data_IF_955646568641
#
_entry.id   IF_955646568641
#
_cell.length_a   1.000
_cell.length_b   1.000
_cell.length_c   1.000
_cell.angle_alpha   90.00
_cell.angle_beta   90.00
_cell.angle_gamma   90.00
#
_symmetry.space_group_name_H-M   'P 1'
#
loop_
_entity.id
_entity.type
_entity.pdbx_description
1 polymer ?
#
# COMPACT_ATOMS: atom_id res chain seq x y z
N UNK A 1 -22.52 22.05 -11.59
CA UNK A 1 -20.88 22.24 -11.47
C UNK A 1 -20.55 20.48 -10.53
N UNK A 2 -20.62 19.86 -11.91
CA UNK A 2 -20.37 18.18 -11.24
C UNK A 2 -18.70 18.51 -9.90
N UNK A 3 -19.15 18.26 -8.91
CA UNK A 3 -18.00 17.88 -8.31
C UNK A 3 -16.90 16.62 -8.63
N UNK A 4 -16.28 16.90 -9.03
CA UNK A 4 -15.71 15.58 -9.57
C UNK A 4 -14.92 15.01 -8.17
N UNK A 5 -15.82 14.14 -7.57
CA UNK A 5 -15.51 13.46 -6.63
C UNK A 5 -14.76 12.39 -6.47
N UNK A 6 -13.26 12.97 -5.58
CA UNK A 6 -12.19 12.50 -5.17
C UNK A 6 -12.65 11.81 -4.02
N UNK A 7 -12.58 10.51 -3.79
CA UNK A 7 -12.57 9.45 -2.26
C UNK A 7 -11.19 9.91 -1.89
N UNK A 8 -11.56 9.80 -0.01
CA UNK A 8 -10.58 9.97 0.84
C UNK A 8 -10.92 8.43 1.32
N UNK A 9 -9.78 8.26 2.07
CA UNK A 9 -9.95 7.48 3.03
C UNK A 9 -10.98 7.46 4.09
N UNK A 10 -12.12 6.44 4.30
CA UNK A 10 -12.71 6.65 5.81
C UNK A 10 -12.01 5.72 6.90
N UNK A 11 -10.94 5.28 6.63
CA UNK A 11 -10.21 5.55 8.36
C UNK A 11 -9.56 6.97 8.78
N UNK A 12 -10.15 6.62 10.08
CA UNK A 12 -9.99 8.08 10.83
C UNK A 12 -8.78 7.92 11.86
N UNK A 13 -7.61 8.64 12.07
CA UNK A 13 -6.56 8.74 12.89
C UNK A 13 -6.83 8.82 14.28
N UNK A 14 -6.91 7.46 14.73
CA UNK A 14 -7.69 7.02 15.64
C UNK A 14 -6.48 7.06 17.25
N UNK A 15 -6.49 7.79 17.76
CA UNK A 15 -5.47 8.06 19.12
C UNK A 15 -4.95 6.93 19.15
N UNK A 16 -3.56 6.34 19.53
CA UNK A 16 -3.22 5.63 19.85
C UNK A 16 -2.93 4.22 18.75
N UNK A 17 -2.99 4.89 17.53
CA UNK A 17 -2.51 3.94 16.14
C UNK A 17 -0.83 4.10 16.09
N UNK A 18 -0.17 3.41 16.06
CA UNK A 18 1.47 3.45 15.92
C UNK A 18 1.26 3.59 14.61
N UNK A 19 2.36 5.12 13.86
CA UNK A 19 2.64 5.77 12.95
C UNK A 19 3.89 5.48 12.29
N UNK A 20 3.90 5.44 11.05
CA UNK A 20 5.37 4.96 10.41
C UNK A 20 5.40 5.80 9.81
N UNK A 21 6.29 6.63 9.26
CA UNK A 21 6.48 7.83 8.17
C UNK A 21 5.74 9.00 8.38
N UNK A 22 4.89 9.03 9.05
CA UNK A 22 3.77 9.97 8.91
C UNK A 22 2.27 9.32 8.18
N UNK A 23 2.42 7.87 8.27
CA UNK A 23 1.30 7.13 8.03
C UNK A 23 0.60 6.10 9.27
N UNK A 24 -0.76 6.16 8.97
CA UNK A 24 -0.92 4.96 10.36
C UNK A 24 -0.68 3.55 10.41
N UNK A 25 -0.62 2.53 10.91
CA UNK A 25 -0.21 1.70 10.87
C UNK A 25 -1.52 0.47 11.06
N UNK A 26 -2.35 0.34 9.99
CA UNK A 26 -4.16 0.21 10.06
C UNK A 26 -4.10 -1.43 10.07
N UNK A 27 -4.73 -2.25 10.53
CA UNK A 27 -4.90 -3.47 10.18
C UNK A 27 -5.35 -4.06 8.81
N UNK A 28 -4.93 -5.25 8.12
CA UNK A 28 -4.66 -5.72 7.48
C UNK A 28 -5.32 -7.11 7.63
N UNK A 29 -6.53 -7.64 6.60
CA UNK A 29 -6.63 -8.65 5.90
C UNK A 29 -5.37 -9.40 5.39
N UNK A 30 -4.30 -9.89 5.83
CA UNK A 30 -3.73 -10.71 5.71
C UNK A 30 -2.89 -11.91 6.34
N UNK A 31 -2.68 -13.22 6.03
CA UNK A 31 -2.34 -14.24 6.70
C UNK A 31 -0.88 -14.31 6.74
N UNK A 32 -0.19 -13.05 6.32
CA UNK A 32 1.12 -13.11 6.26
C UNK A 32 1.61 -12.48 7.18
N UNK A 33 2.34 -12.46 8.15
CA UNK A 33 3.53 -11.47 8.76
C UNK A 33 3.94 -10.26 8.60
N UNK A 34 3.20 -9.30 9.16
CA UNK A 34 3.91 -7.82 9.14
C UNK A 34 4.01 -7.22 10.14
N UNK A 35 4.22 -6.01 10.23
CA UNK A 35 4.50 -4.93 11.14
C UNK A 35 2.82 -4.41 11.36
N UNK A 36 2.03 -4.42 10.31
CA UNK A 36 0.62 -4.14 10.30
C UNK A 36 -0.32 -5.32 11.51
N UNK A 37 -1.32 -5.00 12.19
CA UNK A 37 -2.08 -5.34 12.77
C UNK A 37 -2.96 -6.80 11.79
N UNK A 38 -3.40 -7.41 12.62
CA UNK A 38 -4.22 -8.49 11.85
C UNK A 38 -6.03 -7.83 11.64
N UNK A 39 -6.47 -7.83 10.99
CA UNK A 39 -7.69 -7.34 10.59
C UNK A 39 -8.96 -8.59 10.50
N UNK A 40 -9.74 -8.59 10.51
CA UNK A 40 -11.12 -9.93 10.57
C UNK A 40 -11.31 -9.95 9.13
N UNK A 41 -11.53 -11.49 8.29
CA UNK A 41 -11.87 -11.40 7.09
C UNK A 41 -13.16 -10.49 6.25
N UNK A 42 -14.10 -10.58 7.55
CA UNK A 42 -15.33 -9.69 7.32
C UNK A 42 -14.86 -8.33 7.43
N UNK A 43 -14.21 -7.52 7.52
CA UNK A 43 -14.21 -6.01 8.33
C UNK A 43 -13.49 -5.05 6.75
N UNK A 44 -13.99 -4.17 6.19
CA UNK A 44 -12.82 -3.54 4.53
C UNK A 44 -11.93 -3.43 5.36
N UNK A 45 -10.36 -3.61 4.94
CA UNK A 45 -9.31 -2.88 5.04
C UNK A 45 -9.05 -1.71 4.41
N UNK A 46 -7.91 -1.17 4.66
CA UNK A 46 -7.68 -0.01 3.72
C UNK A 46 -7.10 -0.48 2.03
N UNK A 47 -6.49 -1.71 1.90
CA UNK A 47 -6.70 -2.18 0.50
C UNK A 47 -7.71 -1.97 -0.22
N UNK A 48 -8.96 -2.33 0.32
CA UNK A 48 -10.01 -2.90 -0.12
C UNK A 48 -10.68 -1.37 -0.44
N UNK A 49 -10.68 -0.39 0.30
CA UNK A 49 -11.03 0.99 -0.06
C UNK A 49 -9.88 1.50 -1.10
N UNK A 50 -8.67 0.88 -0.98
CA UNK A 50 -7.61 1.40 -2.37
C UNK A 50 -8.29 0.94 -3.71
N UNK A 51 -8.57 -0.64 -3.99
CA UNK A 51 -9.39 -1.24 -5.02
C UNK A 51 -10.59 -0.12 -5.46
N UNK A 52 -11.45 -0.23 -4.63
CA UNK A 52 -12.83 0.23 -4.65
C UNK A 52 -12.41 1.70 -5.07
N UNK A 53 -12.01 2.79 -4.88
CA UNK A 53 -11.32 4.17 -4.99
C UNK A 53 -10.91 4.26 -6.40
N UNK A 54 -9.59 3.10 -6.74
CA UNK A 54 -9.25 3.44 -7.56
C UNK A 54 -9.29 3.95 -8.79
N UNK A 55 -10.40 3.45 -9.76
CA UNK A 55 -10.84 3.95 -10.93
C UNK A 55 -11.26 5.29 -10.81
N UNK A 56 -11.69 5.81 -10.22
CA UNK A 56 -11.97 7.13 -9.52
C UNK A 56 -10.73 8.28 -9.76
N UNK A 57 -10.34 7.73 -8.29
CA UNK A 57 -8.85 8.44 -7.83
C UNK A 57 -7.89 8.34 -8.91
N UNK A 58 -7.95 7.25 -9.79
CA UNK A 58 -6.57 7.82 -10.47
C UNK A 58 -6.40 8.66 -11.48
N UNK A 59 -7.69 9.49 -11.93
CA UNK A 59 -7.56 10.44 -12.77
C UNK A 59 -7.44 11.48 -12.45
N UNK A 60 -7.37 12.22 -11.30
CA UNK A 60 -6.83 13.33 -10.38
C UNK A 60 -5.81 13.23 -10.16
N UNK A 61 -4.93 14.73 -10.82
CA UNK A 61 -3.40 15.00 -10.84
C UNK A 61 -3.32 15.48 -9.22
N UNK A 62 -4.53 16.17 -8.75
CA UNK A 62 -4.20 16.90 -7.11
C UNK A 62 -5.00 15.68 -6.66
N UNK A 63 -4.74 15.45 -4.97
CA UNK A 63 -5.54 14.99 -4.06
C UNK A 63 -4.90 15.34 -2.71
N UNK A 64 -5.92 15.99 -2.16
CA UNK A 64 -6.30 17.02 -1.17
C UNK A 64 -5.98 16.07 0.30
N UNK A 65 -4.80 16.28 1.03
CA UNK A 65 -4.52 14.91 2.09
C UNK A 65 -5.14 15.64 3.12
N UNK A 66 -6.66 14.84 3.59
CA UNK A 66 -7.69 15.45 4.88
C UNK A 66 -6.61 14.65 5.89
N UNK A 67 -6.55 13.10 5.41
CA UNK A 67 -5.81 12.30 7.02
C UNK A 67 -4.66 11.87 7.01
N UNK A 68 -3.95 10.94 7.44
CA UNK A 68 -2.68 10.26 7.80
C UNK A 68 -3.10 9.05 6.68
N UNK A 69 -4.42 8.30 6.72
CA UNK A 69 -4.74 7.44 6.19
C UNK A 69 -4.62 7.39 4.27
N UNK A 70 -5.55 8.71 3.77
CA UNK A 70 -5.04 9.19 2.70
C UNK A 70 -3.73 9.08 1.93
N UNK A 71 -2.32 9.49 2.94
CA UNK A 71 -1.22 9.15 2.51
C UNK A 71 -1.15 7.73 2.18
N UNK A 72 -1.64 6.47 2.50
CA UNK A 72 -2.12 5.17 2.51
C UNK A 72 -2.29 5.06 1.00
N UNK A 73 -3.52 5.67 0.71
CA UNK A 73 -4.30 5.63 -0.39
C UNK A 73 -3.52 5.64 -1.74
N UNK A 74 -3.22 7.06 -1.76
CA UNK A 74 -2.06 7.64 -2.71
C UNK A 74 -1.12 6.29 -3.02
N UNK A 75 -0.36 6.01 -1.82
CA UNK A 75 0.79 4.89 -1.95
C UNK A 75 -0.19 3.58 -2.92
N UNK A 76 -1.12 3.31 -2.14
CA UNK A 76 -1.94 2.21 -2.86
C UNK A 76 -2.33 2.33 -4.12
N UNK A 77 -2.80 3.19 -4.66
CA UNK A 77 -3.10 3.81 -5.89
C UNK A 77 -2.13 3.88 -6.73
N UNK A 78 -0.96 4.53 -6.19
CA UNK A 78 0.20 4.42 -7.35
C UNK A 78 0.67 3.06 -7.73
N UNK A 79 0.73 2.17 -6.30
CA UNK A 79 1.27 0.94 -6.17
C UNK A 79 0.12 -0.55 -7.32
N UNK A 80 -1.04 -0.34 -7.19
CA UNK A 80 -2.18 -0.46 -8.08
C UNK A 80 -2.02 -0.16 -9.42
N UNK A 81 -0.98 1.32 -9.49
CA UNK A 81 -0.68 0.94 -11.27
C UNK A 81 0.87 0.56 -11.54
N UNK A 82 1.31 0.31 -11.00
CA UNK A 82 2.74 -0.24 -10.69
C UNK A 82 2.24 -1.66 -11.40
N UNK A 83 1.34 -2.52 -10.57
CA UNK A 83 0.73 -3.54 -10.68
C UNK A 83 -0.03 -4.23 -11.92
N UNK A 84 -0.96 -2.89 -12.82
CA UNK A 84 -1.11 -2.64 -13.29
C UNK A 84 -0.18 -2.98 -14.94
N UNK A 85 0.75 -2.09 -14.76
CA UNK A 85 1.63 -2.57 -16.07
C UNK A 85 2.29 -3.41 -15.73
N UNK A 86 2.52 -4.23 -14.68
CA UNK A 86 3.36 -5.13 -14.95
C UNK A 86 2.68 -6.60 -15.49
N UNK A 87 1.08 -6.12 -15.05
CA UNK A 87 0.23 -7.40 -15.65
C UNK A 87 -0.02 -7.40 -16.96
N UNK A 88 0.10 -6.09 -18.01
CA UNK A 88 -0.29 -5.66 -19.44
C UNK A 88 0.23 -6.77 -20.04
N UNK A 89 1.81 -7.42 -19.53
CA UNK A 89 1.95 -8.82 -20.21
C UNK A 89 1.24 -10.10 -20.29
N UNK A 90 0.46 -9.81 -19.51
CA UNK A 90 0.75 -11.33 -18.94
C UNK A 90 -0.97 -11.89 -19.35
N UNK A 91 -0.75 -13.58 -20.42
CA UNK A 91 -2.09 -13.66 -20.71
C UNK A 91 -3.04 -14.71 -19.94
N UNK A 92 -2.58 -15.21 -18.98
CA UNK A 92 -2.71 -16.46 -18.29
C UNK A 92 -3.02 -15.72 -16.43
N UNK A 93 -4.21 -16.16 -15.86
CA UNK A 93 -4.20 -16.17 -14.32
C UNK A 93 -2.28 -16.68 -13.56
N UNK A 94 -2.47 -17.38 -14.36
CA UNK A 94 -0.78 -18.06 -13.79
C UNK A 94 0.42 -17.29 -13.42
N UNK A 95 0.30 -16.43 -14.46
CA UNK A 95 1.32 -15.83 -15.14
C UNK A 95 1.09 -14.69 -14.79
N UNK A 96 0.04 -13.70 -14.39
CA UNK A 96 0.15 -12.81 -13.80
C UNK A 96 0.21 -13.14 -11.84
N UNK A 97 -0.83 -13.75 -11.74
CA UNK A 97 -0.39 -14.62 -10.31
C UNK A 97 1.18 -14.29 -10.12
N UNK A 98 1.91 -14.91 -11.14
CA UNK A 98 3.85 -15.20 -10.76
C UNK A 98 4.21 -13.89 -10.64
N UNK A 99 3.97 -12.36 -11.36
CA UNK A 99 4.32 -11.66 -11.94
C UNK A 99 3.84 -10.45 -10.71
N UNK A 100 2.84 -10.57 -10.17
CA UNK A 100 2.03 -10.10 -8.94
C UNK A 100 3.12 -10.16 -7.76
N UNK A 101 3.11 -11.29 -7.48
CA UNK A 101 3.81 -12.34 -6.23
C UNK A 101 4.98 -11.90 -6.20
N UNK A 102 5.94 -11.69 -7.63
CA UNK A 102 7.39 -11.43 -7.95
C UNK A 102 7.60 -9.68 -7.68
N UNK A 103 6.65 -8.80 -7.92
CA UNK A 103 6.60 -7.05 -7.68
C UNK A 103 6.38 -6.67 -6.25
N UNK A 104 5.39 -8.14 -5.56
CA UNK A 104 5.30 -7.89 -4.00
C UNK A 104 7.09 -7.75 -3.34
N UNK A 105 7.98 -8.81 -4.10
CA UNK A 105 9.23 -9.21 -3.55
C UNK A 105 10.20 -7.99 -3.85
N UNK A 106 9.81 -7.37 -5.18
CA UNK A 106 11.02 -6.42 -5.42
C UNK A 106 11.52 -5.55 -4.42
N UNK A 107 12.73 -5.33 -4.56
CA UNK A 107 12.59 -4.02 -3.40
C UNK A 107 12.08 -2.37 -3.38
N UNK A 108 11.25 -2.11 -2.77
CA UNK A 108 10.69 -0.75 -3.32
C UNK A 108 11.53 0.27 -2.49
N UNK A 109 11.46 1.12 -3.25
CA UNK A 109 12.23 2.23 -2.88
C UNK A 109 11.43 3.24 -1.74
N UNK A 110 11.76 3.92 -0.70
CA UNK A 110 11.28 4.65 0.38
C UNK A 110 11.62 5.71 0.58
N UNK A 111 10.70 6.61 1.26
CA UNK A 111 10.78 7.65 1.50
C UNK A 111 12.24 8.28 1.87
N UNK A 112 12.76 8.98 1.05
CA UNK A 112 14.29 9.32 1.06
C UNK A 112 15.18 9.12 0.85
N UNK A 113 14.48 7.77 -0.52
CA UNK A 113 15.14 7.21 -1.19
C UNK A 113 15.25 7.88 -2.59
N UNK A 114 16.92 7.51 -3.67
CA UNK A 114 16.36 7.76 -4.83
C UNK A 114 15.63 7.23 -5.79
N UNK A 115 14.67 7.76 -6.51
CA UNK A 115 13.72 7.28 -7.05
C UNK A 115 11.85 6.94 -6.55
N UNK A 116 11.94 7.36 -5.24
CA UNK A 116 10.90 7.33 -4.49
C UNK A 116 9.56 8.46 -5.02
N UNK A 117 8.49 8.30 -5.41
CA UNK A 117 7.68 8.80 -6.66
C UNK A 117 7.60 10.21 -5.66
N UNK A 118 7.13 10.38 -4.11
CA UNK A 118 6.38 11.22 -3.55
C UNK A 118 7.26 12.40 -2.64
N UNK A 119 7.74 13.30 -3.29
CA UNK A 119 9.11 14.19 -2.70
C UNK A 119 8.05 14.67 -1.60
N UNK A 120 8.18 14.66 -0.26
CA UNK A 120 7.71 15.26 0.90
C UNK A 120 6.46 15.14 1.57
N UNK A 121 6.11 14.02 0.69
CA UNK A 121 4.26 13.85 0.90
C UNK A 121 4.73 12.69 2.57
N UNK A 122 6.04 11.60 2.73
CA UNK A 122 5.78 11.24 3.51
C UNK A 122 7.20 11.86 4.58
N UNK A 123 7.28 11.12 6.11
CA UNK A 123 8.38 11.56 6.55
C UNK A 123 9.29 10.68 6.32
N UNK A 124 10.12 11.52 6.49
CA UNK A 124 12.02 10.97 6.25
C UNK A 124 12.18 9.84 7.39
N UNK A 125 12.87 8.76 7.20
CA UNK A 125 12.86 7.71 8.36
C UNK A 125 13.87 8.93 9.05
N UNK A 126 13.80 9.13 10.39
CA UNK A 126 14.80 9.77 11.43
C UNK A 126 15.53 8.37 11.83
N UNK A 127 15.65 7.33 11.53
CA UNK A 127 16.80 5.98 11.82
C UNK A 127 16.83 5.13 10.79
N UNK A 128 17.53 4.27 10.42
CA UNK A 128 17.01 3.05 10.15
C UNK A 128 16.13 1.99 10.05
N UNK A 129 15.98 2.10 11.40
CA UNK A 129 14.75 1.32 12.02
C UNK A 129 12.88 1.84 12.03
N UNK A 130 13.36 3.24 11.19
CA UNK A 130 12.00 3.91 10.50
C UNK A 130 12.06 3.33 9.28
N UNK A 131 13.16 3.61 8.38
CA UNK A 131 13.10 2.49 7.31
C UNK A 131 12.39 1.36 7.38
N UNK A 132 13.06 0.73 8.18
CA UNK A 132 12.30 -0.80 8.42
C UNK A 132 11.08 -1.08 8.26
N UNK A 133 10.22 0.13 8.98
CA UNK A 133 8.89 -0.59 9.50
C UNK A 133 7.97 -0.02 8.03
N UNK A 134 8.08 0.87 6.89
CA UNK A 134 8.04 0.37 5.44
C UNK A 134 8.35 -0.01 4.50
N UNK A 135 9.70 -0.80 5.05
CA UNK A 135 10.19 -1.62 4.06
C UNK A 135 9.36 -3.03 4.50
N UNK A 136 8.98 -3.48 6.17
CA UNK A 136 8.50 -4.26 6.31
C UNK A 136 7.02 -4.60 6.19
N UNK A 137 6.09 -3.49 5.92
CA UNK A 137 5.04 -3.62 5.01
C UNK A 137 5.27 -4.27 3.63
N UNK A 138 6.46 -4.20 2.77
CA UNK A 138 6.59 -4.74 1.85
C UNK A 138 7.53 -6.05 2.10
N UNK A 139 8.28 -6.43 3.17
CA UNK A 139 8.91 -7.49 3.39
C UNK A 139 8.54 -8.27 4.58
N UNK A 140 7.64 -8.95 4.49
CA UNK A 140 7.32 -10.22 5.07
C UNK A 140 7.97 -11.69 4.88
N UNK A 141 8.90 -11.81 5.77
CA UNK A 141 9.66 -12.83 6.60
C UNK A 141 10.40 -13.49 5.18
N UNK A 142 11.34 -14.03 5.16
CA UNK A 142 12.75 -14.52 4.99
C UNK A 142 12.34 -15.66 5.81
N UNK A 143 11.41 -16.85 5.66
CA UNK A 143 11.65 -17.67 6.32
C UNK A 143 10.36 -18.67 6.30
N UNK A 144 10.40 -19.61 5.60
CA UNK A 144 9.17 -20.87 5.60
C UNK A 144 8.31 -20.38 4.37
N UNK A 145 7.63 -21.06 3.26
CA UNK A 145 6.63 -21.93 2.17
C UNK A 145 6.64 -20.92 1.23
N UNK A 146 7.00 -21.05 0.23
CA UNK A 146 6.87 -20.43 -0.87
C UNK A 146 5.43 -19.94 -1.22
N UNK A 147 4.15 -20.16 -0.71
CA UNK A 147 2.98 -19.86 -1.74
C UNK A 147 2.19 -19.26 -0.95
N UNK A 148 2.29 -18.39 0.27
CA UNK A 148 1.40 -17.57 1.25
C UNK A 148 1.95 -16.04 1.12
N UNK A 149 2.71 -15.28 0.01
CA UNK A 149 3.45 -13.97 -0.26
C UNK A 149 2.42 -13.53 -0.74
N UNK A 150 1.14 -14.28 -1.68
CA UNK A 150 0.53 -13.22 -3.16
C UNK A 150 -0.25 -13.09 -2.49
N UNK A 151 -1.13 -12.59 -1.09
CA UNK A 151 -1.98 -11.73 -0.83
C UNK A 151 -1.51 -10.54 -0.31
N UNK A 152 -0.32 -10.16 0.26
CA UNK A 152 -0.21 -8.98 0.78
C UNK A 152 0.10 -7.88 -0.19
N UNK A 153 0.04 -8.27 -1.31
CA UNK A 153 0.63 -7.09 -2.59
C UNK A 153 -1.09 -6.80 -3.65
N UNK A 154 -2.00 -7.09 -2.92
CA UNK A 154 -3.53 -6.71 -3.49
C UNK A 154 -3.77 -5.65 -2.17
#
# INVERSE_FOLDING_TARGET
MGDFLVYHSSFVDEEGVKKACGCPLLPLKSHIKGPAPVSDQGRTDIVDEAITFFRANVFFRNFDIKSPADKLLIYLTFYINVALKRLEGCRTLAEGTKAIINLGLEKVPVPGESGFPFPGLFVNPESQKGSRVVQKLSEADKGRNKWETAECCI
#
